data_IF_837118830693
#
_entry.id   IF_837118830693
#
_cell.length_a   1.000
_cell.length_b   1.000
_cell.length_c   1.000
_cell.angle_alpha   90.00
_cell.angle_beta   90.00
_cell.angle_gamma   90.00
#
_symmetry.space_group_name_H-M   'P 1'
#
loop_
_entity.id
_entity.type
_entity.pdbx_description
1 polymer ?
#
# COMPACT_ATOMS: atom_id res chain seq x y z
N UNK A 1 -6.18 1.02 -4.09
CA UNK A 1 -5.79 2.54 -4.30
C UNK A 1 -6.28 3.24 -3.08
N UNK A 2 -5.63 4.28 -2.88
CA UNK A 2 -5.85 4.79 -1.68
C UNK A 2 -5.68 6.50 -2.11
N UNK A 3 -6.58 6.96 -1.45
CA UNK A 3 -6.96 8.56 -1.89
C UNK A 3 -6.34 9.81 -0.95
N UNK A 4 -6.08 10.82 -1.27
CA UNK A 4 -6.38 11.66 -0.38
C UNK A 4 -7.52 12.33 -0.16
N UNK A 5 -7.17 12.95 1.26
CA UNK A 5 -8.61 13.66 1.94
C UNK A 5 -9.06 14.44 0.80
N UNK A 6 -10.28 14.70 0.04
CA UNK A 6 -11.14 15.57 -0.63
C UNK A 6 -10.48 15.23 -1.99
N UNK A 7 -9.66 14.64 -2.55
CA UNK A 7 -9.24 14.16 -3.26
C UNK A 7 -8.79 14.96 -4.14
N UNK A 8 -7.49 15.86 -3.49
CA UNK A 8 -6.89 16.98 -3.64
C UNK A 8 -5.25 16.13 -4.60
N UNK A 9 -5.40 17.22 -5.52
CA UNK A 9 -4.45 16.79 -5.96
C UNK A 9 -3.03 17.46 -5.55
N UNK A 10 -2.41 16.50 -4.40
CA UNK A 10 -1.40 16.84 -3.58
C UNK A 10 -0.01 16.32 -4.00
N UNK A 11 0.04 15.04 -4.96
CA UNK A 11 1.16 14.89 -5.20
C UNK A 11 1.44 15.55 -6.20
N UNK A 12 3.52 15.37 -5.84
CA UNK A 12 3.89 15.55 -6.83
C UNK A 12 5.24 14.49 -7.43
N UNK A 13 6.03 14.45 -8.30
CA UNK A 13 6.71 12.81 -8.60
C UNK A 13 7.76 12.32 -7.79
N UNK A 14 8.12 13.65 -7.51
CA UNK A 14 9.16 13.54 -5.70
C UNK A 14 8.81 13.03 -4.64
N UNK A 15 7.23 13.35 -4.56
CA UNK A 15 6.39 12.66 -3.39
C UNK A 15 5.58 10.96 -3.97
N UNK A 16 5.39 11.14 -4.87
CA UNK A 16 5.21 9.77 -5.29
C UNK A 16 6.35 8.26 -5.05
N UNK A 17 7.47 9.13 -5.53
CA UNK A 17 8.67 7.98 -5.46
C UNK A 17 8.66 7.77 -4.00
N UNK A 18 8.59 9.19 -2.63
CA UNK A 18 8.52 8.73 -1.86
C UNK A 18 7.76 7.56 -0.84
N UNK A 19 6.43 7.83 -1.34
CA UNK A 19 5.30 7.47 -0.92
C UNK A 19 5.76 5.63 -1.22
N UNK A 20 6.47 5.64 -2.18
CA UNK A 20 6.56 4.27 -2.93
C UNK A 20 7.29 3.34 -1.93
N UNK A 21 8.76 4.34 -1.49
CA UNK A 21 9.75 3.99 -1.03
C UNK A 21 9.22 3.51 0.75
N UNK A 22 8.78 4.53 1.14
CA UNK A 22 8.16 4.20 2.58
C UNK A 22 6.73 2.71 2.68
N UNK A 23 6.25 2.78 1.78
CA UNK A 23 5.40 1.69 1.13
C UNK A 23 5.73 0.14 1.16
N UNK A 24 6.82 -0.13 0.43
CA UNK A 24 8.13 -1.36 0.70
C UNK A 24 8.74 -1.25 1.59
N UNK A 25 8.99 -0.35 2.25
CA UNK A 25 9.79 -0.22 3.51
C UNK A 25 8.68 -1.07 4.53
N UNK A 26 7.32 -0.56 4.79
CA UNK A 26 6.15 -1.26 5.83
C UNK A 26 5.88 -2.53 5.02
N UNK A 27 5.91 -2.59 3.72
CA UNK A 27 5.56 -3.91 3.27
C UNK A 27 6.71 -5.18 3.85
N UNK A 28 7.99 -5.00 3.27
CA UNK A 28 8.87 -5.71 3.91
C UNK A 28 8.55 -5.93 5.50
N UNK A 29 8.51 -5.29 6.00
CA UNK A 29 8.01 -5.29 7.78
C UNK A 29 6.95 -6.23 8.52
N UNK A 30 5.92 -6.15 7.20
CA UNK A 30 4.72 -6.71 7.11
C UNK A 30 4.85 -8.62 6.86
N UNK A 31 6.16 -8.59 6.68
CA UNK A 31 6.16 -10.01 5.76
C UNK A 31 5.55 -9.91 4.57
N UNK A 32 5.22 -8.89 3.75
CA UNK A 32 5.08 -8.61 2.52
C UNK A 32 5.97 -8.48 1.55
N UNK A 33 4.94 -7.47 0.40
CA UNK A 33 5.75 -6.94 -0.80
C UNK A 33 4.90 -5.99 -1.64
N UNK A 34 5.42 -4.94 -2.12
CA UNK A 34 5.31 -4.03 -2.82
C UNK A 34 5.55 -4.62 -4.48
N UNK A 35 4.65 -4.83 -4.66
CA UNK A 35 5.00 -5.55 -6.11
C UNK A 35 5.05 -4.92 -7.37
N UNK A 36 4.04 -3.78 -7.30
CA UNK A 36 4.05 -2.80 -8.50
C UNK A 36 2.87 -1.44 -7.29
N UNK A 37 3.79 0.05 -7.98
CA UNK A 37 3.33 1.21 -7.19
C UNK A 37 3.13 2.30 -8.66
N UNK A 38 2.49 3.01 -8.43
CA UNK A 38 1.77 4.32 -9.45
C UNK A 38 1.06 5.22 -8.84
N UNK A 39 0.86 5.99 -9.33
CA UNK A 39 -0.25 7.34 -8.78
C UNK A 39 -0.23 8.65 -9.53
N UNK A 40 -1.31 9.58 -9.57
CA UNK A 40 -1.29 10.34 -10.09
C UNK A 40 -1.78 11.14 -8.61
N UNK A 41 -1.53 13.11 -9.26
CA UNK A 41 -1.74 14.13 -8.19
C UNK A 41 -2.52 13.52 -7.08
N UNK A 42 -3.82 12.89 -7.36
CA UNK A 42 -4.83 12.98 -6.07
C UNK A 42 -5.23 11.60 -6.21
N UNK A 43 -4.04 10.32 -6.20
CA UNK A 43 -4.69 8.98 -5.66
C UNK A 43 -3.20 8.28 -6.07
N UNK A 44 -3.41 7.34 -5.49
CA UNK A 44 -2.13 5.95 -5.50
C UNK A 44 -2.92 4.48 -5.71
N UNK A 45 -1.78 4.13 -6.38
CA UNK A 45 -2.75 2.16 -6.84
C UNK A 45 -1.21 1.99 -6.70
N UNK A 46 -1.44 0.58 -5.62
CA UNK A 46 -0.53 -0.47 -5.30
C UNK A 46 -0.94 -1.58 -5.73
N UNK A 47 0.00 -2.88 -6.42
CA UNK A 47 -0.30 -4.23 -6.02
C UNK A 47 0.74 -4.56 -4.71
N UNK A 48 0.04 -5.09 -4.39
CA UNK A 48 1.04 -6.30 -3.16
C UNK A 48 0.39 -7.50 -2.66
N UNK A 49 2.00 -8.44 -2.51
CA UNK A 49 1.51 -9.81 -2.05
C UNK A 49 1.97 -9.62 -0.58
N UNK A 50 0.86 -10.64 0.62
CA UNK A 50 0.99 -10.03 1.78
C UNK A 50 0.68 -11.92 2.36
N UNK A 51 1.20 -12.03 3.39
CA UNK A 51 0.75 -13.21 4.18
C UNK A 51 -0.87 -13.44 4.40
N UNK A 52 -1.44 -13.89 3.96
CA UNK A 52 -3.09 -14.39 4.12
C UNK A 52 -3.32 -14.07 5.44
N UNK A 53 -2.53 -14.66 6.57
CA UNK A 53 -2.84 -14.22 8.04
C UNK A 53 -3.25 -12.79 8.28
N UNK A 54 -2.52 -11.54 7.75
CA UNK A 54 -2.60 -10.60 7.76
C UNK A 54 -3.30 -9.83 7.80
N UNK A 55 -4.13 -9.05 8.81
CA UNK A 55 -5.26 -8.22 8.47
C UNK A 55 -5.37 -7.00 7.71
N UNK A 56 -5.81 -7.27 6.50
CA UNK A 56 -5.95 -6.19 5.67
C UNK A 56 -5.90 -4.91 6.36
N UNK A 57 -6.76 -4.60 6.85
CA UNK A 57 -7.55 -3.39 7.41
C UNK A 57 -6.30 -2.63 8.49
N UNK A 58 -5.54 -3.57 8.88
CA UNK A 58 -4.55 -3.29 9.96
C UNK A 58 -3.44 -2.38 8.81
N UNK A 59 -2.96 -3.46 7.82
CA UNK A 59 -1.92 -3.15 7.08
C UNK A 59 -2.28 -1.43 5.96
N UNK A 60 -3.53 -1.74 5.85
CA UNK A 60 -3.84 -0.57 5.50
C UNK A 60 -3.71 1.02 5.99
N UNK A 61 -4.29 0.66 7.27
CA UNK A 61 -4.11 1.85 8.05
C UNK A 61 -2.71 1.75 8.61
N UNK A 62 -1.76 1.26 8.62
CA UNK A 62 -0.32 1.35 8.78
C UNK A 62 0.62 2.09 7.60
N UNK A 63 0.38 2.07 6.62
CA UNK A 63 0.42 2.45 5.17
C UNK A 63 0.06 4.09 5.82
N UNK A 64 -0.58 4.30 5.64
CA UNK A 64 -1.86 5.52 5.42
C UNK A 64 -1.13 6.09 6.64
N UNK A 65 -1.25 5.73 7.91
CA UNK A 65 -0.92 7.01 8.90
C UNK A 65 1.08 6.96 8.95
N UNK A 66 1.89 5.64 8.86
CA UNK A 66 2.86 6.12 8.77
C UNK A 66 3.75 7.05 7.61
N UNK A 67 3.23 6.89 6.12
CA UNK A 67 3.05 8.04 5.16
C UNK A 67 2.41 8.80 5.32
N UNK A 68 1.51 9.38 6.05
CA UNK A 68 0.89 10.86 6.04
C UNK A 68 1.79 11.33 7.50
N UNK A 69 2.26 10.61 8.23
CA UNK A 69 3.57 11.60 8.72
C UNK A 69 5.00 12.15 8.24
N UNK A 70 5.92 10.79 7.40
CA UNK A 70 6.33 11.60 6.56
C UNK A 70 6.44 12.35 5.57
N UNK A 71 5.03 12.51 4.95
CA UNK A 71 5.00 13.39 4.26
C UNK A 71 4.58 14.65 4.78
N UNK A 72 4.07 14.37 6.04
CA UNK A 72 4.16 16.09 6.65
C UNK A 72 5.66 16.85 7.14
N UNK A 73 6.21 15.59 7.22
CA UNK A 73 7.36 16.24 8.12
C UNK A 73 8.59 16.40 6.81
N UNK A 74 8.53 15.77 5.41
CA UNK A 74 9.70 15.55 4.18
C UNK A 74 8.82 17.38 3.80
N UNK A 75 7.75 17.37 3.29
CA UNK A 75 7.22 17.79 2.43
C UNK A 75 6.24 18.98 3.02
N UNK A 76 6.22 19.95 4.27
CA UNK A 76 5.18 20.69 4.69
C UNK A 76 5.02 21.70 3.85
N UNK A 77 5.39 22.52 2.85
CA UNK A 77 5.02 23.14 2.27
C UNK A 77 4.16 22.85 1.15
N UNK A 78 4.29 21.69 0.14
CA UNK A 78 3.29 20.67 -0.52
C UNK A 78 2.12 20.72 0.80
N UNK A 79 2.29 19.58 1.08
CA UNK A 79 0.64 19.33 2.26
C UNK A 79 0.15 20.69 2.76
N UNK A 80 0.93 21.78 3.21
CA UNK A 80 0.06 23.35 4.40
C UNK A 80 -0.30 23.94 3.10
N UNK A 81 -0.42 23.77 1.53
CA UNK A 81 -1.50 24.55 0.77
C UNK A 81 -2.61 23.72 0.68
N UNK A 82 -2.81 22.46 0.79
CA UNK A 82 -4.28 21.66 0.52
C UNK A 82 -4.46 21.32 1.99
N UNK A 83 -3.96 21.17 3.35
CA UNK A 83 -4.22 21.01 4.46
C UNK A 83 -3.98 21.61 5.85
N UNK A 84 -4.93 22.48 6.20
CA UNK A 84 -4.54 22.78 7.69
C UNK A 84 -4.67 22.11 9.09
N UNK A 85 -4.91 21.06 8.82
CA UNK A 85 -5.41 19.76 9.48
C UNK A 85 -4.69 18.83 9.82
N UNK A 86 -4.44 17.99 10.33
CA UNK A 86 -3.61 16.83 10.30
C UNK A 86 -4.44 15.53 9.41
N UNK A 87 -4.37 15.85 8.50
CA UNK A 87 -5.60 14.62 7.97
C UNK A 87 -4.86 14.78 6.52
N UNK A 88 -4.66 13.20 6.02
CA UNK A 88 -3.84 12.90 4.51
C UNK A 88 -4.85 12.34 3.91
N UNK A 89 -4.97 10.91 4.30
CA UNK A 89 -5.95 10.21 3.27
C UNK A 89 -7.09 9.99 3.62
N UNK A 90 -8.63 9.89 3.16
CA UNK A 90 -9.87 9.45 3.52
C UNK A 90 -9.69 8.36 4.64
N UNK A 91 -11.05 8.14 4.82
CA UNK A 91 -11.25 6.92 5.52
C UNK A 91 -11.06 5.64 4.98
N UNK A 92 -11.32 5.95 3.69
CA UNK A 92 -12.17 5.00 3.14
C UNK A 92 -11.15 4.40 2.38
N UNK A 93 -10.55 3.33 1.37
CA UNK A 93 -9.54 3.23 0.61
C UNK A 93 -10.35 1.47 -0.39
N UNK A 94 -9.59 1.17 -1.33
CA UNK A 94 -10.33 0.17 -2.35
C UNK A 94 -9.13 -1.18 -2.28
N UNK A 95 -9.58 -2.26 -2.21
CA UNK A 95 -8.82 -3.40 -2.49
C UNK A 95 -9.91 -4.42 -3.51
N UNK A 96 -8.86 -4.86 -4.22
CA UNK A 96 -9.28 -6.13 -4.88
C UNK A 96 -8.69 -7.13 -4.96
N UNK A 97 -8.94 -8.63 -4.79
CA UNK A 97 -7.51 -9.53 -5.10
C UNK A 97 -7.88 -9.51 -6.66
N UNK A 98 -6.05 -9.66 -6.76
CA UNK A 98 -6.14 -10.51 -8.54
C UNK A 98 -5.69 -11.46 -8.08
N UNK A 99 -6.62 -12.35 -8.77
CA UNK A 99 -6.49 -13.95 -8.22
C UNK A 99 -5.69 -14.68 -9.58
N UNK A 100 -5.25 -15.69 -9.11
CA UNK A 100 -4.65 -16.63 -10.26
C UNK A 100 -3.69 -17.99 -9.42
N UNK A 101 -3.59 -18.40 -8.21
CA UNK A 101 -3.06 -20.27 -8.00
C UNK A 101 -3.88 -20.29 -9.39
N UNK A 102 -3.19 -21.30 -10.26
CA UNK A 102 -3.76 -22.08 -11.44
C UNK A 102 -3.67 -23.39 -10.70
N UNK A 103 -4.69 -24.16 -11.30
CA UNK A 103 -4.67 -25.78 -10.94
C UNK A 103 -3.30 -26.45 -11.00
N UNK A 104 -2.76 -26.06 -12.10
CA UNK A 104 -1.39 -26.60 -12.27
C UNK A 104 -0.25 -26.28 -11.16
N UNK A 105 0.10 -24.86 -10.43
CA UNK A 105 0.67 -24.34 -9.15
C UNK A 105 0.04 -25.52 -7.81
N UNK A 106 -1.19 -25.64 -7.80
CA UNK A 106 -1.93 -26.57 -6.68
C UNK A 106 -1.91 -27.57 -6.68
N UNK A 107 -1.94 -28.43 -7.70
CA UNK A 107 -1.06 -29.58 -8.12
C UNK A 107 0.07 -30.19 -7.53
N UNK A 108 1.46 -28.71 -7.98
CA UNK A 108 2.58 -28.79 -7.84
C UNK A 108 3.13 -28.91 -6.30
N UNK A 109 2.00 -28.00 -5.49
CA UNK A 109 2.04 -27.97 -4.39
C UNK A 109 1.49 -28.85 -3.23
N UNK A 110 0.67 -29.88 -3.53
CA UNK A 110 0.04 -30.54 -3.13
C UNK A 110 1.11 -31.92 -3.45
N UNK A 111 1.58 -32.06 -4.69
CA UNK A 111 2.43 -33.39 -4.73
C UNK A 111 3.92 -32.96 -4.02
N UNK A 112 4.39 -31.79 -3.66
CA UNK A 112 5.40 -31.21 -3.26
C UNK A 112 5.24 -31.89 -1.39
N UNK A 113 4.16 -31.71 -1.09
CA UNK A 113 4.07 -32.11 0.45
C UNK A 113 4.57 -33.77 0.56
N UNK A 114 5.36 -33.69 1.91
CA UNK A 114 5.56 -35.14 2.55
C UNK A 114 4.33 -35.67 3.08
N UNK A 115 4.38 -36.91 2.79
CA UNK A 115 2.88 -38.29 3.06
C UNK A 115 4.03 -38.34 4.30
N UNK A 116 3.40 -38.19 5.77
CA UNK A 116 4.15 -39.60 6.74
C UNK A 116 4.31 -40.89 6.36
N UNK A 117 4.25 -41.71 6.68
CA UNK A 117 4.48 -42.78 6.89
C UNK A 117 3.28 -42.99 8.20
#
# INVERSE_FOLDING_TARGET
MLVPKSRRKVFTGVMLTRVESIFSELMSKWEGSLVEFNGEADHVHLLIQYNPQTQLSKLINNLKTVSSRYLRKEFPDQVNKYYSKKVFWTGGYFIASCGGVTVEQLKEYVQSQDRPD
#
